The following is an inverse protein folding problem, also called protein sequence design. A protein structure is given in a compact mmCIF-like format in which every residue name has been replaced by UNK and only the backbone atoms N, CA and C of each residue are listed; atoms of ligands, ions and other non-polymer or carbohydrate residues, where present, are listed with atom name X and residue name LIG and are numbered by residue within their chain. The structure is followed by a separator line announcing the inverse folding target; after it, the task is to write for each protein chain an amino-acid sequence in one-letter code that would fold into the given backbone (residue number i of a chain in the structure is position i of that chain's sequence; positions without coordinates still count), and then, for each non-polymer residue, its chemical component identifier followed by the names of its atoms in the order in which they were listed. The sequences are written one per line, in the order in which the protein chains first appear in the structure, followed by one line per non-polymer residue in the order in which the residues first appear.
data_IF_089209570412
#
_entry.id   IF_089209570412
#
_cell.length_a   1.000
_cell.length_b   1.000
_cell.length_c   1.000
_cell.angle_alpha   90.00
_cell.angle_beta   90.00
_cell.angle_gamma   90.00
#
_symmetry.space_group_name_H-M   'P 1'
#
loop_
_entity.id
_entity.type
_entity.pdbx_description
1 polymer ?
#
# COMPACT_ATOMS: atom_id res chain seq x y z
N UNK A 1 16.80 -9.85 -17.13
CA UNK A 1 16.53 -9.75 -16.03
C UNK A 1 16.17 -8.09 -15.71
N UNK A 2 14.91 -7.84 -16.00
CA UNK A 2 14.16 -6.46 -16.17
C UNK A 2 13.87 -5.83 -14.19
N UNK A 3 15.10 -4.90 -14.18
CA UNK A 3 15.10 -4.82 -13.05
C UNK A 3 14.86 -3.45 -13.04
N UNK A 4 14.46 -2.58 -13.79
CA UNK A 4 14.18 -1.40 -14.49
C UNK A 4 12.28 -1.10 -14.05
N UNK A 5 11.49 -1.77 -14.57
CA UNK A 5 10.15 -1.60 -14.20
C UNK A 5 9.74 -2.10 -12.64
N UNK A 6 10.93 -3.15 -12.15
CA UNK A 6 10.65 -3.14 -10.28
C UNK A 6 10.57 -1.78 -9.72
N UNK A 7 12.23 -1.18 -10.11
CA UNK A 7 12.76 0.17 -9.51
C UNK A 7 11.58 1.42 -9.24
N UNK A 8 10.97 1.52 -10.20
CA UNK A 8 10.01 2.50 -10.89
C UNK A 8 8.90 2.48 -9.86
N UNK A 9 8.25 1.13 -9.46
CA UNK A 9 6.99 0.81 -8.68
C UNK A 9 7.30 1.28 -7.13
N UNK A 10 8.93 0.48 -6.74
CA UNK A 10 8.96 0.79 -5.24
C UNK A 10 9.61 2.15 -5.11
N UNK A 11 9.81 3.14 -6.23
CA UNK A 11 10.13 4.21 -5.53
C UNK A 11 8.81 5.50 -5.16
N UNK A 12 7.44 4.67 -5.72
CA UNK A 12 6.02 5.39 -5.31
C UNK A 12 6.26 5.03 -3.95
N UNK A 13 5.87 3.84 -3.82
CA UNK A 13 5.73 3.37 -2.45
C UNK A 13 6.58 3.53 -1.51
N UNK A 14 7.63 4.13 -1.55
CA UNK A 14 8.46 4.56 -0.72
C UNK A 14 7.92 6.15 0.04
N UNK A 15 7.23 6.82 0.03
CA UNK A 15 6.93 8.16 -0.28
C UNK A 15 5.51 8.16 0.15
N UNK A 16 5.42 8.03 1.78
CA UNK A 16 4.29 8.10 2.58
C UNK A 16 3.49 9.26 2.66
N UNK A 17 3.79 10.38 2.63
CA UNK A 17 2.81 11.67 2.28
C UNK A 17 2.37 11.82 1.08
N UNK A 18 3.00 10.73 0.03
CA UNK A 18 2.11 11.29 -1.30
C UNK A 18 1.34 9.99 -2.13
N UNK A 19 -0.04 10.00 -2.72
CA UNK A 19 -0.80 9.37 -2.75
C UNK A 19 -0.16 8.52 -3.96
N UNK A 20 -0.13 7.20 -3.87
CA UNK A 20 0.84 6.45 -4.65
C UNK A 20 0.16 5.72 -6.13
N UNK A 21 -1.42 6.48 -5.68
CA UNK A 21 -2.40 6.11 -7.09
C UNK A 21 -3.22 4.70 -6.97
N UNK A 22 -3.63 4.43 -7.91
CA UNK A 22 -4.36 2.84 -8.23
C UNK A 22 -2.98 1.99 -8.45
N UNK A 23 -3.90 0.38 -7.31
CA UNK A 23 -2.66 -0.40 -6.83
C UNK A 23 -3.14 -1.68 -7.46
N UNK A 24 -2.19 -2.72 -8.46
CA UNK A 24 -2.59 -4.02 -8.00
C UNK A 24 -2.51 -4.15 -6.29
N UNK A 25 -3.14 -5.97 -6.64
CA UNK A 25 -3.61 -6.29 -5.04
C UNK A 25 -2.10 -6.39 -4.79
N UNK A 26 -0.81 -7.21 -5.36
CA UNK A 26 -0.01 -7.76 -5.70
C UNK A 26 1.48 -6.77 -4.93
N UNK A 27 0.81 -4.97 -5.70
CA UNK A 27 1.43 -3.63 -4.97
C UNK A 27 1.03 -3.26 -3.94
N UNK A 28 -0.17 -3.27 -3.51
CA UNK A 28 -1.19 -2.95 -2.19
C UNK A 28 -0.27 -3.59 -0.93
N UNK A 29 0.04 -5.44 -1.51
CA UNK A 29 0.79 -6.15 -0.50
C UNK A 29 2.00 -5.91 -0.30
N UNK A 30 2.59 -5.62 -1.11
CA UNK A 30 4.23 -4.93 -1.60
C UNK A 30 4.49 -3.67 -0.72
N UNK A 31 3.93 -2.92 -0.43
CA UNK A 31 3.41 -1.64 0.06
C UNK A 31 2.87 -1.71 1.71
N UNK A 32 2.22 -2.96 1.75
CA UNK A 32 2.05 -2.78 3.42
C UNK A 32 3.04 -3.85 3.63
N UNK A 33 4.49 -4.48 3.14
CA UNK A 33 5.38 -4.93 3.64
C UNK A 33 6.62 -4.27 3.53
N UNK A 34 6.31 -3.15 2.82
CA UNK A 34 7.59 -1.85 3.08
C UNK A 34 7.01 -0.77 3.98
N UNK A 35 5.89 -1.13 4.48
CA UNK A 35 5.58 -0.06 5.19
C UNK A 35 5.07 -0.76 7.04
N UNK A 36 5.68 -1.58 7.20
CA UNK A 36 5.37 -2.68 8.38
C UNK A 36 5.63 -1.67 9.68
N UNK A 37 6.97 -0.79 9.60
CA UNK A 37 7.40 -0.27 10.40
C UNK A 37 7.19 1.52 9.77
N UNK A 38 6.07 1.81 9.28
CA UNK A 38 6.05 2.86 9.33
C UNK A 38 5.37 4.05 10.53
N UNK A 39 6.12 4.76 10.44
CA UNK A 39 5.66 5.34 12.24
C UNK A 39 4.86 6.64 11.52
N UNK A 40 4.54 7.05 10.63
CA UNK A 40 3.79 7.87 10.10
C UNK A 40 2.43 7.75 9.97
N UNK A 41 1.43 8.00 10.89
CA UNK A 41 0.27 7.66 11.54
C UNK A 41 -0.98 8.39 10.17
N UNK A 42 -0.62 9.49 9.58
CA UNK A 42 -1.36 9.75 8.25
C UNK A 42 -0.39 8.98 6.56
N UNK A 43 0.03 7.97 7.11
CA UNK A 43 0.39 6.97 5.52
C UNK A 43 -0.12 6.98 4.49
N UNK A 44 -0.38 8.01 3.58
CA UNK A 44 -1.25 7.47 2.64
C UNK A 44 -1.30 6.20 1.70
N UNK A 45 0.31 5.96 1.46
CA UNK A 45 0.44 4.36 0.86
C UNK A 45 -0.11 3.22 1.79
N UNK A 46 0.07 3.76 2.84
CA UNK A 46 -0.96 1.89 3.73
C UNK A 46 -1.93 2.71 3.80
N UNK A 47 -2.61 3.48 3.17
CA UNK A 47 -4.29 4.04 3.67
C UNK A 47 -4.51 2.96 2.43
N UNK A 48 -3.93 4.12 1.08
CA UNK A 48 -4.16 3.09 -0.27
C UNK A 48 -4.22 1.77 -0.32
N UNK A 49 -3.37 1.24 0.07
CA UNK A 49 -2.56 -0.24 0.31
C UNK A 49 -4.22 -1.40 0.60
N UNK A 50 -4.56 -0.35 2.03
CA UNK A 50 -5.73 -1.20 2.46
C UNK A 50 -6.97 -1.32 2.02
N UNK A 51 -6.96 0.00 1.06
CA UNK A 51 -8.51 -0.01 0.86
C UNK A 51 -8.13 -1.01 -0.26
N UNK A 52 -7.26 -0.71 -0.92
CA UNK A 52 -7.23 -1.88 -2.64
C UNK A 52 -7.40 -3.33 -2.06
N UNK A 53 -6.96 -4.02 -0.95
CA UNK A 53 -6.64 -4.97 -0.61
C UNK A 53 -8.04 -5.34 0.03
N UNK A 54 -8.60 -4.29 0.52
CA UNK A 54 -10.25 -4.89 1.23
C UNK A 54 -11.32 -5.01 -0.01
N UNK A 55 -11.15 -4.01 -1.06
CA UNK A 55 -11.98 -3.90 -2.10
C UNK A 55 -11.84 -5.21 -3.11
N UNK A 56 -10.67 -5.73 -2.98
CA UNK A 56 -10.00 -7.01 -3.97
C UNK A 56 -10.87 -8.04 -2.92
N UNK A 57 -11.05 -8.47 -2.02
CA UNK A 57 -11.61 -9.18 -0.85
C UNK A 57 -10.35 -9.73 -0.11
N UNK A 58 -9.47 -9.31 -0.48
CA UNK A 58 -8.10 -10.00 0.28
C UNK A 58 -7.66 -9.52 1.78
N UNK A 59 -8.41 -8.88 2.40
CA UNK A 59 -8.30 -7.92 3.75
C UNK A 59 -9.50 -7.79 4.31
N UNK A 60 -9.87 -8.34 5.24
CA UNK A 60 -10.95 -7.76 6.19
C UNK A 60 -10.95 -7.38 7.01
N UNK A 61 -11.74 -6.37 7.13
CA UNK A 61 -11.68 -5.47 8.54
C UNK A 61 -12.39 -5.94 9.32
N UNK A 62 -11.70 -5.66 10.78
CA UNK A 62 -12.24 -5.96 12.00
C UNK A 62 -13.74 -4.81 12.31
N UNK A 63 -14.87 -5.09 12.48
CA UNK A 63 -15.94 -3.67 12.85
C UNK A 63 -15.15 -2.50 13.55
N UNK A 64 -14.43 -2.70 14.28
CA UNK A 64 -13.64 -1.39 15.25
C UNK A 64 -12.98 -0.78 13.94
N UNK A 65 -12.47 -1.22 13.04
CA UNK A 65 -11.86 -0.41 12.13
C UNK A 65 -12.33 0.46 10.71
N UNK A 66 -13.68 0.06 11.04
CA UNK A 66 -14.93 0.47 10.07
C UNK A 66 -14.88 1.99 10.69
N UNK A 67 -15.46 2.68 9.37
CA UNK A 67 -15.50 4.47 10.04
C UNK A 67 -16.59 4.85 11.18
#
# INVERSE_FOLDING_TARGET
MQLTSLNMHIAGLSRCRRDPGVMSAEQAHAAMQLHLDCTVATCKVRRRARATLVEEGRCVLDERALP
#
